data_IF_169037873924
#
_entry.id   IF_169037873924
#
_cell.length_a   1.000
_cell.length_b   1.000
_cell.length_c   1.000
_cell.angle_alpha   90.00
_cell.angle_beta   90.00
_cell.angle_gamma   90.00
#
_symmetry.space_group_name_H-M   'P 1'
#
loop_
_entity.id
_entity.type
_entity.pdbx_description
1 polymer ?
#
# COMPACT_ATOMS: atom_id res chain seq x y z
N UNK A 1 -43.37 30.06 67.95
CA UNK A 1 -42.95 30.82 66.77
C UNK A 1 -42.17 29.87 66.53
N UNK A 2 -42.14 28.75 65.29
CA UNK A 2 -41.79 27.72 65.18
C UNK A 2 -40.86 28.35 63.60
N UNK A 3 -39.72 28.11 63.48
CA UNK A 3 -38.92 28.53 61.90
C UNK A 3 -39.11 27.29 61.29
N UNK A 4 -39.41 27.36 60.03
CA UNK A 4 -39.23 26.42 59.58
C UNK A 4 -38.32 27.05 58.29
N UNK A 5 -36.68 26.24 58.60
CA UNK A 5 -35.77 26.06 57.26
C UNK A 5 -36.05 25.04 56.02
N UNK A 6 -36.53 25.99 55.14
CA UNK A 6 -36.65 25.10 54.04
C UNK A 6 -35.00 24.97 53.12
N UNK A 7 -34.88 23.91 53.03
CA UNK A 7 -33.91 23.54 52.37
C UNK A 7 -33.91 23.14 50.80
N UNK A 8 -33.43 23.84 50.27
CA UNK A 8 -33.57 24.08 48.82
C UNK A 8 -31.78 23.22 48.61
N UNK A 9 -32.26 21.35 48.25
CA UNK A 9 -31.86 21.03 47.25
C UNK A 9 -31.82 20.84 45.88
N UNK A 10 -30.43 22.00 45.37
CA UNK A 10 -30.22 22.02 44.05
C UNK A 10 -29.27 20.86 43.56
N UNK A 11 -30.25 19.42 42.85
CA UNK A 11 -29.77 18.81 41.97
C UNK A 11 -29.52 19.42 41.25
N UNK A 12 -28.06 19.62 40.72
CA UNK A 12 -27.11 19.91 39.75
C UNK A 12 -27.59 18.39 38.88
N UNK A 13 -27.97 17.97 38.29
CA UNK A 13 -28.44 17.43 36.56
C UNK A 13 -27.22 17.98 35.88
N UNK A 14 -25.65 17.30 35.95
CA UNK A 14 -24.42 17.65 35.24
C UNK A 14 -24.98 16.30 34.04
N UNK A 15 -25.87 17.06 32.86
CA UNK A 15 -25.95 16.76 31.54
C UNK A 15 -24.86 16.13 31.02
N UNK A 16 -24.31 15.06 31.45
CA UNK A 16 -22.83 14.22 30.52
C UNK A 16 -23.18 14.76 28.98
N UNK A 17 -22.95 15.43 28.10
CA UNK A 17 -22.84 15.55 26.71
C UNK A 17 -22.19 14.48 26.44
N UNK A 18 -22.76 13.52 26.35
CA UNK A 18 -21.48 12.32 25.29
C UNK A 18 -21.52 12.74 23.96
N UNK A 19 -20.31 13.23 23.92
CA UNK A 19 -19.93 13.73 22.36
C UNK A 19 -20.24 11.93 21.69
N UNK A 20 -20.56 12.25 20.69
CA UNK A 20 -20.63 10.83 19.84
C UNK A 20 -19.47 11.43 18.81
N UNK A 21 -18.34 10.76 19.46
CA UNK A 21 -17.23 10.89 18.17
C UNK A 21 -17.92 9.61 17.25
N UNK A 22 -18.36 9.94 16.51
CA UNK A 22 -18.43 9.21 15.22
C UNK A 22 -17.78 8.46 14.80
N UNK A 23 -17.10 7.11 14.88
CA UNK A 23 -16.36 6.12 15.12
C UNK A 23 -16.26 5.98 13.59
N UNK A 24 -14.98 6.19 12.68
CA UNK A 24 -15.07 5.98 11.09
C UNK A 24 -15.07 4.58 10.92
N UNK A 25 -16.16 4.43 10.31
CA UNK A 25 -16.39 3.04 10.09
C UNK A 25 -15.67 2.08 9.37
N UNK A 26 -14.43 2.84 7.97
CA UNK A 26 -13.48 2.21 7.39
C UNK A 26 -12.24 2.84 7.72
N UNK A 27 -11.35 1.96 7.74
CA UNK A 27 -9.73 2.66 7.98
C UNK A 27 -8.75 2.08 6.68
N UNK A 28 -8.74 2.91 6.20
CA UNK A 28 -7.57 2.34 5.03
C UNK A 28 -6.16 2.58 5.33
N UNK A 29 -5.27 1.42 5.54
CA UNK A 29 -3.05 1.73 6.01
C UNK A 29 -3.26 1.46 4.41
N UNK A 30 -2.87 2.09 3.53
CA UNK A 30 -1.74 1.88 2.97
C UNK A 30 0.19 1.79 2.70
N UNK A 31 0.75 1.01 1.71
CA UNK A 31 2.15 1.56 2.39
C UNK A 31 2.25 2.29 1.29
N UNK A 32 1.42 2.92 0.48
CA UNK A 32 1.47 3.88 -0.62
C UNK A 32 2.02 5.48 -0.28
N UNK A 33 2.87 6.55 -1.08
CA UNK A 33 2.39 8.04 -0.02
C UNK A 33 1.81 8.54 -1.19
N UNK A 34 1.06 9.68 -0.54
CA UNK A 34 -0.03 10.74 -1.20
C UNK A 34 0.78 11.31 -2.61
N UNK A 35 2.16 11.35 -3.00
CA UNK A 35 2.52 11.80 -3.68
C UNK A 35 3.15 11.01 -5.25
N UNK A 36 2.83 9.67 -5.11
CA UNK A 36 2.67 8.69 -5.91
C UNK A 36 1.43 8.54 -6.71
N UNK A 37 1.26 9.08 -7.98
CA UNK A 37 0.14 8.93 -8.97
C UNK A 37 -0.73 8.21 -8.86
N UNK A 38 0.05 6.39 -8.63
CA UNK A 38 -1.20 5.30 -8.40
C UNK A 38 -1.98 5.38 -7.01
N UNK A 39 -1.29 5.80 -6.02
CA UNK A 39 -1.88 5.80 -4.56
C UNK A 39 -3.06 6.99 -4.63
N UNK A 40 -2.74 7.87 -5.05
CA UNK A 40 -3.58 9.27 -5.33
C UNK A 40 -4.93 8.22 -6.42
N UNK A 41 -4.63 7.61 -7.22
CA UNK A 41 -5.99 7.35 -7.77
C UNK A 41 -6.80 6.01 -6.94
N UNK A 42 -6.30 5.04 -6.05
CA UNK A 42 -6.49 4.62 -5.32
C UNK A 42 -6.86 5.12 -4.28
N UNK A 43 -6.73 6.11 -3.68
CA UNK A 43 -7.63 7.13 -2.45
C UNK A 43 -8.40 7.46 -2.87
N UNK A 44 -8.43 7.87 -4.27
CA UNK A 44 -9.87 8.57 -5.09
C UNK A 44 -10.77 7.55 -4.84
N UNK A 45 -10.51 6.31 -5.19
CA UNK A 45 -11.36 5.22 -5.00
C UNK A 45 -12.04 4.85 -3.80
N UNK A 46 -11.42 4.88 -3.13
CA UNK A 46 -11.35 4.73 -1.64
C UNK A 46 -12.63 5.66 -1.52
N UNK A 47 -12.42 7.21 -1.36
CA UNK A 47 -13.31 8.39 -1.40
C UNK A 47 -14.78 8.27 -2.39
N UNK A 48 -14.30 7.82 -3.63
CA UNK A 48 -16.25 7.12 -3.98
C UNK A 48 -16.94 6.24 -3.98
N UNK A 49 -15.78 5.52 -3.31
CA UNK A 49 -16.84 4.44 -2.76
C UNK A 49 -17.63 4.65 -0.95
N UNK A 50 -16.82 5.14 -0.65
CA UNK A 50 -17.10 5.16 1.06
C UNK A 50 -18.20 6.82 1.21
N UNK A 51 -18.21 7.63 -0.07
CA UNK A 51 -19.14 8.94 -0.65
C UNK A 51 -20.85 7.75 -1.19
N UNK A 52 -20.55 7.22 -2.06
CA UNK A 52 -21.10 5.91 -2.89
C UNK A 52 -22.30 5.20 -1.77
N UNK A 53 -21.20 4.79 -1.24
CA UNK A 53 -21.94 3.62 0.61
C UNK A 53 -22.50 4.19 1.55
N UNK A 54 -22.28 5.90 1.86
CA UNK A 54 -23.00 6.79 2.82
C UNK A 54 -22.01 6.19 3.64
N UNK A 55 -20.54 6.06 4.29
CA UNK A 55 -20.25 5.22 5.09
C UNK A 55 -18.72 6.33 5.30
N UNK A 56 -18.12 6.76 6.38
CA UNK A 56 -17.27 7.32 6.78
C UNK A 56 -15.78 7.05 6.64
N UNK A 57 -15.03 7.40 6.00
CA UNK A 57 -13.89 6.37 5.63
C UNK A 57 -12.42 7.12 5.80
N UNK A 58 -11.44 6.77 6.67
CA UNK A 58 -10.16 7.24 6.42
C UNK A 58 -9.07 6.54 5.79
N UNK A 59 -8.02 7.49 4.87
CA UNK A 59 -7.17 6.89 4.22
C UNK A 59 -5.74 7.24 5.21
N UNK A 60 -4.81 6.88 4.92
CA UNK A 60 -3.71 7.17 6.07
C UNK A 60 -2.39 5.65 4.84
N UNK A 61 -1.34 6.92 5.09
CA UNK A 61 -0.23 5.54 4.71
C UNK A 61 1.36 6.39 5.74
N UNK A 62 2.40 6.25 5.48
CA UNK A 62 3.68 6.27 6.16
C UNK A 62 3.97 7.29 5.10
N UNK A 63 4.99 8.20 5.39
CA UNK A 63 5.31 9.35 4.94
C UNK A 63 6.38 8.70 3.47
N UNK A 64 7.24 7.48 3.95
CA UNK A 64 8.09 6.77 3.28
C UNK A 64 7.33 5.08 3.14
N UNK A 65 8.44 4.26 1.97
CA UNK A 65 7.81 2.98 2.49
C UNK A 65 8.58 2.29 3.50
N UNK A 66 7.71 2.62 4.66
CA UNK A 66 8.24 2.20 5.94
C UNK A 66 7.45 0.88 6.92
N UNK A 67 7.65 0.11 6.99
CA UNK A 67 7.06 -1.26 7.60
C UNK A 67 6.92 -0.82 9.28
N UNK A 68 7.51 -0.69 9.51
CA UNK A 68 7.52 -0.03 11.44
C UNK A 68 6.35 1.08 11.44
N UNK A 69 6.74 2.12 10.53
CA UNK A 69 5.24 3.31 10.96
C UNK A 69 4.75 2.98 10.43
N UNK A 70 3.82 1.71 9.10
CA UNK A 70 2.79 1.39 8.94
C UNK A 70 2.40 0.68 9.71
N UNK A 71 3.04 -0.50 10.26
CA UNK A 71 2.56 -1.30 11.36
C UNK A 71 1.67 -0.48 12.70
N UNK A 72 2.61 0.63 13.26
CA UNK A 72 1.94 1.88 14.00
C UNK A 72 0.38 2.18 13.37
N UNK A 73 0.61 2.86 12.29
CA UNK A 73 -0.78 3.03 11.46
C UNK A 73 -1.76 2.37 11.90
N UNK A 74 -1.34 0.77 11.20
CA UNK A 74 -2.61 0.03 11.95
C UNK A 74 -2.95 -0.26 13.16
N UNK A 75 -1.75 -0.35 14.48
CA UNK A 75 -2.32 -0.07 15.60
C UNK A 75 -3.43 0.98 16.13
N UNK A 76 -2.88 1.93 15.77
CA UNK A 76 -3.89 3.38 15.55
C UNK A 76 -5.27 3.03 14.97
N UNK A 77 -5.25 2.62 14.00
CA UNK A 77 -6.47 2.57 13.20
C UNK A 77 -7.61 1.24 14.30
N UNK A 78 -6.83 0.27 14.82
CA UNK A 78 -7.03 -0.93 15.84
C UNK A 78 -8.03 0.08 16.98
N UNK A 79 -7.28 1.04 17.49
CA UNK A 79 -7.62 1.77 18.54
C UNK A 79 -8.75 2.60 18.02
N UNK A 80 -9.02 2.92 16.66
CA UNK A 80 -10.50 3.78 16.48
C UNK A 80 -11.67 2.75 16.61
N UNK A 81 -11.26 1.26 16.93
CA UNK A 81 -12.74 0.73 16.63
C UNK A 81 -13.36 1.15 15.72
N UNK A 82 -12.51 1.14 14.27
CA UNK A 82 -13.30 0.70 13.08
C UNK A 82 -14.15 -0.30 12.90
N UNK A 83 -15.34 -0.28 11.94
CA UNK A 83 -16.04 -1.41 11.33
C UNK A 83 -15.45 -2.40 10.34
N UNK A 84 -14.82 -1.66 9.93
CA UNK A 84 -13.55 -2.63 9.38
C UNK A 84 -11.90 -1.81 8.88
N UNK A 85 -10.91 -2.43 8.76
CA UNK A 85 -9.56 -2.29 8.55
C UNK A 85 -9.40 -2.57 6.95
N UNK A 86 -8.99 -2.11 5.96
CA UNK A 86 -8.76 -2.13 4.51
C UNK A 86 -6.72 -1.92 4.46
N UNK A 87 -6.15 -2.74 4.18
CA UNK A 87 -4.79 -2.54 4.27
C UNK A 87 -4.15 -2.80 2.83
N UNK A 88 -2.86 -2.55 2.53
CA UNK A 88 -2.16 -2.97 1.29
C UNK A 88 -0.71 -4.40 2.63
N UNK A 89 -0.15 -5.02 2.26
CA UNK A 89 0.15 -6.04 2.88
C UNK A 89 1.87 -6.47 2.20
N UNK A 90 2.20 -5.20 1.53
CA UNK A 90 3.68 -5.90 1.44
C UNK A 90 4.72 -6.72 2.03
N UNK A 91 4.76 -6.57 3.21
CA UNK A 91 5.76 -7.85 4.06
C UNK A 91 4.59 -8.42 5.10
N UNK A 92 4.32 -9.39 4.77
CA UNK A 92 3.22 -10.68 5.84
C UNK A 92 4.42 -10.49 7.03
N UNK A 93 5.69 -10.81 6.91
CA UNK A 93 6.01 -11.01 8.47
C UNK A 93 6.23 -9.45 8.97
N UNK A 94 6.33 -8.57 8.70
CA UNK A 94 6.47 -7.51 9.28
C UNK A 94 5.46 -6.87 9.99
N UNK A 95 4.31 -6.77 9.11
CA UNK A 95 2.37 -6.23 9.61
C UNK A 95 1.81 -7.39 10.32
N UNK A 96 2.62 -8.93 9.91
CA UNK A 96 1.49 -9.54 10.53
C UNK A 96 1.35 -9.73 12.06
N UNK A 97 1.87 -9.45 12.95
CA UNK A 97 0.97 -8.81 14.21
C UNK A 97 0.76 -7.78 14.34
N UNK A 98 0.47 -6.62 13.80
CA UNK A 98 -0.55 -5.60 13.88
C UNK A 98 -1.93 -6.01 13.04
N UNK A 99 -1.63 -6.87 12.33
CA UNK A 99 -2.68 -7.62 11.48
C UNK A 99 -3.88 -8.61 12.40
N UNK A 100 -3.32 -9.72 13.17
CA UNK A 100 -3.76 -10.81 13.79
C UNK A 100 -3.78 -9.80 14.69
N UNK A 101 -3.60 -8.54 15.34
CA UNK A 101 -4.34 -7.85 16.43
C UNK A 101 -5.71 -7.18 16.55
N UNK A 102 -5.60 -6.95 15.09
CA UNK A 102 -7.12 -6.30 14.67
C UNK A 102 -8.11 -7.01 14.36
N UNK A 103 -7.68 -8.37 13.87
CA UNK A 103 -8.55 -9.65 13.93
C UNK A 103 -8.94 -10.06 15.10
N UNK A 104 -8.28 -10.40 16.08
CA UNK A 104 -8.33 -10.44 17.21
C UNK A 104 -9.16 -9.80 18.13
N UNK A 105 -9.20 -8.38 18.12
CA UNK A 105 -10.14 -7.18 17.97
C UNK A 105 -11.51 -7.49 17.93
N UNK A 106 -11.77 -8.81 16.81
CA UNK A 106 -13.17 -8.23 16.18
C UNK A 106 -13.16 -7.36 15.18
N UNK A 107 -11.91 -6.69 14.79
CA UNK A 107 -12.21 -5.94 13.46
C UNK A 107 -11.54 -6.84 12.00
N UNK A 108 -12.91 -6.61 11.73
CA UNK A 108 -12.63 -7.59 9.61
C UNK A 108 -11.64 -6.53 8.77
N UNK A 109 -10.41 -7.71 8.54
CA UNK A 109 -9.34 -6.98 7.98
C UNK A 109 -9.67 -7.37 6.16
N UNK A 110 -9.46 -6.58 5.28
CA UNK A 110 -9.48 -7.00 3.72
C UNK A 110 -8.15 -6.00 3.39
N UNK A 111 -7.13 -7.01 2.81
CA UNK A 111 -6.09 -6.45 2.11
C UNK A 111 -5.99 -6.27 0.68
N UNK A 112 -5.91 -5.06 -0.29
CA UNK A 112 -5.52 -4.80 -1.18
C UNK A 112 -4.43 -4.30 -1.86
N UNK A 113 -4.09 -4.47 -3.43
CA UNK A 113 -2.90 -4.55 -3.78
C UNK A 113 -1.99 -5.66 -3.63
N UNK A 114 -1.61 -5.35 -2.60
CA UNK A 114 -0.27 -6.02 -2.71
C UNK A 114 -0.86 -7.32 -1.24
N UNK A 115 -0.47 -8.87 -1.26
CA UNK A 115 -0.98 -9.45 -0.17
C UNK A 115 -1.08 -10.77 -0.38
N UNK A 116 -1.78 -11.04 -1.73
CA UNK A 116 -1.90 -12.18 -2.61
C UNK A 116 -1.94 -13.36 -2.02
N UNK A 117 -0.84 -13.55 -1.55
CA UNK A 117 -0.36 -15.14 -1.50
C UNK A 117 -0.24 -15.59 0.24
N UNK A 118 -0.45 -14.10 0.68
CA UNK A 118 -0.41 -14.30 2.68
C UNK A 118 -1.73 -13.63 3.59
N UNK A 119 -2.50 -13.34 2.55
CA UNK A 119 -3.98 -12.78 3.19
C UNK A 119 -4.83 -13.99 4.15
N UNK A 120 -4.72 -15.11 3.35
CA UNK A 120 -5.66 -16.45 4.19
C UNK A 120 -4.57 -16.87 5.16
N UNK A 121 -3.11 -16.96 5.78
CA UNK A 121 -2.11 -17.37 6.56
C UNK A 121 -2.87 -16.56 7.37
N UNK A 122 -3.11 -14.94 7.35
CA UNK A 122 -3.08 -14.39 8.45
C UNK A 122 -4.74 -14.12 9.00
N UNK A 123 -5.85 -15.06 8.18
CA UNK A 123 -6.97 -14.56 8.69
C UNK A 123 -7.63 -13.57 8.06
N UNK A 124 -7.12 -12.46 6.91
CA UNK A 124 -7.40 -11.49 6.46
C UNK A 124 -8.39 -12.38 5.58
N UNK A 125 -9.82 -11.28 5.84
CA UNK A 125 -11.67 -11.97 5.23
C UNK A 125 -11.21 -12.11 3.63
N UNK A 126 -10.57 -11.40 2.80
CA UNK A 126 -10.33 -11.24 1.55
C UNK A 126 -9.51 -10.24 1.07
N UNK A 127 -8.81 -10.53 -0.05
CA UNK A 127 -7.63 -10.00 -1.15
C UNK A 127 -8.50 -9.40 -2.12
N UNK A 128 -8.03 -8.12 -2.34
CA UNK A 128 -8.64 -7.24 -3.79
C UNK A 128 -7.22 -6.75 -4.56
N UNK A 129 -6.71 -7.56 -5.59
CA UNK A 129 -5.25 -6.95 -5.54
C UNK A 129 -4.98 -8.30 -7.33
N UNK A 130 -3.51 -8.21 -7.67
CA UNK A 130 -3.20 -9.39 -8.78
C UNK A 130 -2.02 -9.95 -7.96
N UNK A 131 -2.01 -11.18 -8.51
CA UNK A 131 -1.00 -12.27 -8.42
C UNK A 131 0.52 -11.95 -8.89
N UNK A 132 1.11 -11.08 -7.49
CA UNK A 132 2.79 -10.23 -8.23
C UNK A 132 3.40 -11.55 -9.00
N UNK A 133 3.22 -12.47 -8.32
CA UNK A 133 4.33 -13.55 -9.23
C UNK A 133 3.54 -14.04 -10.80
N UNK A 134 2.39 -13.92 -10.79
CA UNK A 134 1.79 -14.51 -12.11
C UNK A 134 1.62 -13.25 -13.18
N UNK A 135 1.72 -12.24 -12.55
CA UNK A 135 1.73 -10.83 -13.38
C UNK A 135 3.38 -10.64 -13.67
N UNK A 136 4.13 -10.81 -12.80
CA UNK A 136 5.45 -11.02 -13.24
C UNK A 136 5.52 -11.95 -14.63
N UNK A 137 5.36 -12.99 -14.41
CA UNK A 137 5.33 -14.11 -15.49
C UNK A 137 4.55 -13.54 -16.80
N UNK A 138 3.99 -13.22 -16.76
CA UNK A 138 3.00 -12.50 -17.86
C UNK A 138 3.52 -11.59 -18.62
N UNK A 139 4.48 -10.78 -18.22
CA UNK A 139 5.20 -9.28 -18.33
C UNK A 139 5.97 -10.23 -19.01
N UNK A 140 6.89 -11.40 -18.38
CA UNK A 140 8.14 -11.47 -19.21
C UNK A 140 8.35 -12.43 -20.41
N UNK A 141 6.98 -13.09 -20.13
CA UNK A 141 6.54 -13.72 -21.75
C UNK A 141 6.10 -12.80 -23.01
N UNK A 142 5.44 -11.31 -22.33
CA UNK A 142 5.53 -10.67 -23.62
C UNK A 142 6.41 -10.12 -23.67
N UNK A 143 7.87 -9.84 -23.05
CA UNK A 143 8.87 -8.84 -23.35
C UNK A 143 9.67 -10.08 -24.17
N UNK A 144 9.63 -11.26 -23.66
CA UNK A 144 10.55 -12.36 -24.63
C UNK A 144 9.83 -12.62 -26.13
N UNK A 145 8.64 -12.46 -26.52
CA UNK A 145 8.00 -12.94 -27.78
C UNK A 145 8.21 -11.12 -28.34
N UNK A 146 8.51 -10.21 -27.79
CA UNK A 146 8.79 -9.29 -28.26
C UNK A 146 10.33 -9.06 -28.73
N UNK A 147 11.11 -9.91 -28.61
CA UNK A 147 12.42 -10.37 -28.83
C UNK A 147 13.44 -9.76 -27.41
N UNK A 148 13.04 -9.45 -26.62
CA UNK A 148 13.74 -9.22 -25.66
C UNK A 148 14.59 -10.26 -24.83
N UNK A 149 16.01 -10.17 -25.03
CA UNK A 149 17.50 -10.99 -24.35
C UNK A 149 18.06 -11.03 -22.93
N UNK A 150 17.79 -9.32 -22.53
CA UNK A 150 18.54 -9.27 -21.50
C UNK A 150 17.96 -8.02 -20.91
N UNK A 151 17.40 -8.32 -19.47
CA UNK A 151 16.59 -7.28 -18.95
C UNK A 151 16.68 -6.57 -17.80
N UNK A 152 16.28 -5.58 -17.58
CA UNK A 152 16.60 -5.03 -16.02
C UNK A 152 15.20 -4.89 -15.52
N UNK A 153 14.70 -5.65 -14.32
CA UNK A 153 13.47 -5.77 -13.71
C UNK A 153 14.30 -4.09 -12.11
N UNK A 154 13.39 -2.86 -12.55
CA UNK A 154 13.71 -2.31 -11.67
C UNK A 154 12.66 -1.93 -10.70
N UNK A 155 13.29 -1.89 -8.95
CA UNK A 155 12.48 -2.18 -7.64
C UNK A 155 12.39 -0.98 -7.16
N UNK A 156 11.57 0.04 -7.15
CA UNK A 156 11.80 1.26 -6.22
C UNK A 156 11.47 1.02 -5.09
N UNK A 157 10.62 0.24 -4.48
CA UNK A 157 10.24 -0.28 -3.09
C UNK A 157 11.09 -1.46 -2.71
N UNK A 158 12.76 -1.57 -2.21
CA UNK A 158 13.36 -2.39 -1.55
C UNK A 158 12.96 -2.56 -0.32
N UNK A 159 12.71 -4.05 0.00
CA UNK A 159 11.91 -4.79 0.49
C UNK A 159 10.48 -4.96 0.87
N UNK A 160 10.09 -4.38 -0.91
CA UNK A 160 8.68 -5.24 -0.91
C UNK A 160 8.70 -6.39 -1.32
N UNK A 161 7.89 -7.09 -0.67
CA UNK A 161 8.06 -8.67 -0.98
C UNK A 161 7.35 -9.23 -2.29
N UNK A 162 6.54 -8.13 -2.06
CA UNK A 162 5.48 -8.20 -3.77
C UNK A 162 6.07 -8.08 -4.52
N UNK A 163 6.59 -6.81 -4.94
CA UNK A 163 7.76 -6.29 -5.79
C UNK A 163 8.56 -7.40 -6.26
N UNK A 164 9.31 -7.95 -5.07
CA UNK A 164 10.41 -8.73 -5.27
C UNK A 164 9.98 -10.14 -6.13
N UNK A 165 8.56 -10.72 -5.46
CA UNK A 165 7.75 -11.67 -6.79
C UNK A 165 7.21 -11.32 -7.66
N UNK A 166 6.98 -10.32 -8.22
CA UNK A 166 7.55 -9.35 -9.53
C UNK A 166 8.18 -9.66 -10.14
N UNK A 167 9.54 -9.20 -10.01
CA UNK A 167 10.42 -9.63 -10.76
C UNK A 167 11.23 -11.03 -10.54
N UNK A 168 10.83 -11.72 -9.58
CA UNK A 168 10.52 -13.34 -9.95
C UNK A 168 10.28 -13.80 -10.60
N UNK A 169 9.11 -13.50 -10.77
CA UNK A 169 8.36 -14.00 -11.60
C UNK A 169 8.31 -13.62 -13.51
N UNK A 170 8.60 -12.23 -13.21
CA UNK A 170 9.01 -11.68 -14.82
C UNK A 170 10.90 -12.80 -15.41
N UNK A 171 11.59 -12.72 -13.78
CA UNK A 171 12.95 -13.48 -14.55
C UNK A 171 12.33 -14.43 -15.19
N UNK A 172 11.11 -15.71 -14.34
CA UNK A 172 11.02 -17.08 -15.18
C UNK A 172 10.10 -16.98 -16.65
N UNK A 173 9.43 -16.03 -16.37
CA UNK A 173 8.31 -16.02 -17.97
C UNK A 173 9.45 -15.14 -19.16
N UNK A 174 10.46 -14.46 -18.67
CA UNK A 174 11.65 -14.16 -19.44
C UNK A 174 12.41 -15.24 -20.36
N UNK A 175 12.80 -15.60 -19.43
CA UNK A 175 13.65 -16.84 -19.68
C UNK A 175 15.22 -16.98 -20.05
N UNK A 176 15.39 -15.18 -19.91
CA UNK A 176 16.52 -15.22 -20.54
C UNK A 176 17.06 -14.32 -19.14
N UNK A 177 18.57 -13.75 -19.58
CA UNK A 177 19.49 -12.63 -18.34
C UNK A 177 18.36 -11.74 -17.60
N UNK A 178 18.39 -11.55 -16.71
CA UNK A 178 17.50 -10.90 -15.42
C UNK A 178 18.04 -10.05 -14.54
N UNK A 179 18.97 -9.05 -14.66
CA UNK A 179 19.01 -8.11 -13.06
C UNK A 179 17.64 -7.46 -12.34
N UNK A 180 18.18 -7.40 -11.27
CA UNK A 180 17.26 -6.49 -10.49
C UNK A 180 18.18 -5.05 -10.55
N UNK A 181 17.84 -4.01 -10.38
CA UNK A 181 18.18 -2.68 -9.62
C UNK A 181 17.28 -2.46 -8.70
N UNK A 182 17.70 -2.52 -7.35
CA UNK A 182 17.11 -1.87 -6.37
C UNK A 182 17.51 -0.28 -6.34
N UNK A 183 15.97 0.43 -6.58
CA UNK A 183 16.39 2.34 -6.13
C UNK A 183 15.29 2.45 -5.08
N UNK A 184 15.48 4.03 -5.12
CA UNK A 184 14.12 4.49 -4.14
C UNK A 184 12.96 5.21 -5.04
N UNK A 185 11.96 5.91 -4.48
CA UNK A 185 11.10 6.11 -4.79
C UNK A 185 10.97 7.36 -5.42
N UNK A 186 12.38 8.33 -5.26
CA UNK A 186 12.43 9.74 -5.96
C UNK A 186 13.02 9.40 -7.85
N UNK A 187 12.20 9.81 -8.30
CA UNK A 187 12.33 9.84 -9.98
C UNK A 187 13.46 10.06 -10.42
N UNK A 188 14.19 11.02 -10.24
CA UNK A 188 15.38 11.41 -10.42
C UNK A 188 16.77 10.29 -10.15
N UNK A 189 16.27 10.07 -8.84
CA UNK A 189 17.73 8.75 -8.57
C UNK A 189 17.42 7.96 -9.98
N UNK A 190 16.21 7.56 -9.82
CA UNK A 190 15.76 6.33 -10.34
C UNK A 190 16.15 6.04 -11.99
N UNK A 191 15.87 7.69 -12.63
CA UNK A 191 16.44 8.28 -13.87
C UNK A 191 17.89 8.02 -14.28
N UNK A 192 18.78 8.35 -12.82
CA UNK A 192 20.23 8.03 -12.82
C UNK A 192 20.58 6.64 -13.02
N UNK A 193 20.07 6.22 -11.76
CA UNK A 193 20.08 3.87 -11.93
C UNK A 193 20.08 3.78 -12.94
N UNK A 194 18.34 4.42 -13.21
CA UNK A 194 18.84 3.17 -14.70
C UNK A 194 19.67 4.21 -16.12
N UNK A 195 20.36 4.92 -16.60
CA UNK A 195 20.94 5.73 -16.99
C UNK A 195 22.48 4.89 -16.87
N UNK A 196 22.60 4.69 -16.15
CA UNK A 196 23.93 4.52 -15.69
C UNK A 196 23.91 2.49 -15.85
N UNK A 197 22.99 2.10 -16.27
CA UNK A 197 23.07 0.28 -16.61
C UNK A 197 22.87 0.23 -18.03
N UNK A 198 22.59 1.62 -18.82
CA UNK A 198 22.03 1.69 -20.57
C UNK A 198 23.18 1.32 -21.39
N UNK A 199 24.31 1.53 -20.36
CA UNK A 199 25.71 0.43 -21.27
C UNK A 199 25.73 -0.50 -21.36
N UNK A 200 25.15 -1.37 -20.83
CA UNK A 200 25.28 -2.89 -19.58
C UNK A 200 24.60 -3.82 -20.78
N UNK A 201 24.38 -3.41 -22.39
CA UNK A 201 23.17 -4.01 -23.03
C UNK A 201 22.21 -5.02 -22.56
N UNK A 202 21.44 -4.00 -21.68
CA UNK A 202 19.92 -4.31 -21.36
C UNK A 202 19.13 -3.66 -23.00
N UNK A 203 18.34 -4.78 -23.36
CA UNK A 203 17.28 -4.21 -24.37
C UNK A 203 15.96 -4.55 -23.94
N UNK A 204 15.55 -5.03 -22.47
CA UNK A 204 14.28 -4.92 -21.80
C UNK A 204 14.56 -4.21 -20.39
N UNK A 205 13.36 -3.41 -20.13
CA UNK A 205 13.26 -2.89 -18.82
C UNK A 205 11.93 -3.25 -18.42
N UNK A 206 12.23 -3.82 -17.41
CA UNK A 206 10.46 -3.78 -16.89
C UNK A 206 10.39 -3.12 -15.11
N UNK A 207 9.86 -1.84 -15.14
CA UNK A 207 9.32 -1.02 -14.09
C UNK A 207 8.17 -1.67 -13.69
N UNK A 208 8.35 -1.54 -11.99
CA UNK A 208 7.21 -1.94 -10.76
C UNK A 208 6.14 -1.13 -10.76
N UNK A 209 6.62 0.13 -10.89
CA UNK A 209 5.68 1.57 -10.93
C UNK A 209 5.05 2.46 -12.14
N UNK A 210 4.25 2.49 -13.09
CA UNK A 210 4.33 2.99 -13.99
C UNK A 210 4.56 4.51 -14.38
N UNK A 211 3.75 5.02 -13.25
CA UNK A 211 3.86 6.71 -13.07
C UNK A 211 4.99 7.32 -12.66
N UNK A 212 5.27 6.20 -11.95
CA UNK A 212 7.07 6.89 -10.95
C UNK A 212 8.03 5.93 -11.75
N UNK A 213 8.39 5.27 -11.98
CA UNK A 213 9.75 4.21 -11.94
C UNK A 213 9.21 4.17 -13.69
N UNK A 214 8.40 3.80 -14.60
CA UNK A 214 8.09 3.87 -15.61
C UNK A 214 8.79 5.19 -16.53
N UNK A 215 7.56 6.29 -16.03
CA UNK A 215 8.13 7.58 -16.70
C UNK A 215 9.58 8.26 -16.25
N UNK A 216 10.57 7.42 -15.14
CA UNK A 216 11.73 7.91 -15.56
C UNK A 216 12.66 7.10 -16.10
N UNK A 217 11.97 5.70 -16.38
CA UNK A 217 13.04 4.72 -17.13
C UNK A 217 12.73 5.48 -18.80
N UNK A 218 11.54 5.60 -18.84
CA UNK A 218 11.44 7.05 -20.39
C UNK A 218 12.46 7.93 -20.11
N UNK A 219 12.23 8.95 -19.65
CA UNK A 219 13.67 9.65 -19.52
C UNK A 219 14.82 9.63 -19.83
N UNK A 220 15.13 8.20 -18.82
CA UNK A 220 16.94 7.90 -19.32
C UNK A 220 16.78 7.27 -20.37
N UNK A 221 15.85 6.15 -21.22
CA UNK A 221 16.33 6.08 -22.04
C UNK A 221 16.22 7.05 -23.44
N UNK A 222 15.52 8.38 -23.54
CA UNK A 222 15.35 9.23 -24.74
C UNK A 222 16.51 10.33 -24.17
N UNK A 223 16.96 10.64 -23.08
CA UNK A 223 18.18 11.34 -22.68
C UNK A 223 20.10 10.17 -23.49
N UNK A 224 19.67 9.26 -23.69
CA UNK A 224 20.34 8.47 -23.98
C UNK A 224 20.27 8.14 -25.38
N UNK A 225 19.44 8.43 -26.26
CA UNK A 225 18.90 8.52 -27.75
C UNK A 225 18.27 7.05 -27.93
N UNK A 226 17.83 6.49 -26.75
CA UNK A 226 17.52 4.96 -26.93
C UNK A 226 15.83 4.70 -27.27
N UNK A 227 15.43 5.74 -27.47
CA UNK A 227 13.37 5.83 -27.85
C UNK A 227 13.44 6.58 -29.18
#
# INVERSE_FOLDING_TARGET
>A
MKKIHLTIVALLSWAMMTVSVFAVDIIVVSHGQANDPFWSVAKNGVDKACKDMKISCKYTAPATFDMVEMSKLIDNAISQKPKGIIITLPDAAALGKSVRAAISAGIPVISMNSGSDDYMKLGISAHVGQTEFEAGVGGGQKMKAAGGKKALCVNHEVGNVALDRRCAGFKKGFGGSVDILGTSNDPTEIQKAIAAKLGNGYDTILTLGAGLSGEAALKALESAGKV
#
